data_IF_704195647871
#
_entry.id   IF_704195647871
#
_cell.length_a   1.000
_cell.length_b   1.000
_cell.length_c   1.000
_cell.angle_alpha   90.00
_cell.angle_beta   90.00
_cell.angle_gamma   90.00
#
_symmetry.space_group_name_H-M   'P 1'
#
loop_
_entity.id
_entity.type
_entity.pdbx_description
1 polymer ?
#
# COMPACT_ATOMS: atom_id res chain seq x y z
N UNK A 1 -1.79 6.71 13.36
CA UNK A 1 -1.06 6.32 13.67
C UNK A 1 -1.15 4.99 12.26
N UNK A 2 -0.44 5.44 10.99
CA UNK A 2 0.06 4.10 9.78
C UNK A 2 0.73 3.48 10.22
N UNK A 3 0.23 2.04 10.28
CA UNK A 3 1.53 0.63 10.47
C UNK A 3 2.21 0.85 9.25
N UNK A 4 3.29 1.30 8.69
CA UNK A 4 4.13 1.09 7.66
C UNK A 4 5.19 -0.22 8.47
N UNK A 5 4.09 -1.29 8.09
CA UNK A 5 4.97 -2.46 8.04
C UNK A 5 6.03 -2.80 7.28
N UNK A 6 6.66 -2.24 8.04
CA UNK A 6 8.54 -2.35 7.83
C UNK A 6 8.82 -3.50 8.27
N UNK A 7 8.95 -4.38 6.59
CA UNK A 7 9.74 -5.26 6.16
C UNK A 7 11.02 -4.26 5.49
N UNK A 8 12.25 -4.68 5.91
CA UNK A 8 13.49 -4.18 4.98
C UNK A 8 13.75 -5.42 3.88
N UNK A 9 12.76 -5.21 2.69
CA UNK A 9 13.34 -6.48 1.91
C UNK A 9 14.58 -5.54 1.51
N UNK A 10 15.69 -5.96 1.24
CA UNK A 10 16.96 -5.46 0.62
C UNK A 10 17.65 -7.00 -0.35
N UNK A 11 18.31 -6.11 -1.32
CA UNK A 11 19.13 -7.14 -1.62
C UNK A 11 20.50 -6.27 -2.16
N UNK A 12 21.43 -7.76 -2.38
CA UNK A 12 22.96 -7.37 -2.75
C UNK A 12 22.92 -8.31 -4.03
N UNK A 13 23.71 -7.40 -4.98
CA UNK A 13 24.26 -7.86 -6.13
C UNK A 13 25.88 -8.68 -5.81
N UNK A 14 25.78 -9.95 -5.43
CA UNK A 14 26.94 -10.72 -5.46
C UNK A 14 27.79 -11.21 -6.82
N UNK A 15 28.96 -11.79 -6.37
CA UNK A 15 29.91 -11.99 -7.75
C UNK A 15 28.90 -13.01 -8.57
N UNK A 16 28.25 -13.79 -7.82
CA UNK A 16 27.58 -15.41 -8.58
C UNK A 16 26.02 -14.98 -8.42
N UNK A 17 25.66 -14.09 -7.98
CA UNK A 17 23.97 -13.81 -8.30
C UNK A 17 23.57 -12.34 -7.35
N UNK A 18 22.77 -12.86 -7.28
CA UNK A 18 21.38 -11.78 -6.17
C UNK A 18 21.13 -12.59 -4.41
N UNK A 19 21.51 -11.27 -3.60
CA UNK A 19 21.23 -12.10 -2.59
C UNK A 19 19.97 -10.96 -1.96
N UNK A 20 19.04 -11.49 -1.44
CA UNK A 20 17.58 -11.21 -1.22
C UNK A 20 17.43 -11.18 0.37
N UNK A 21 17.51 -10.33 1.39
CA UNK A 21 17.50 -9.76 2.73
C UNK A 21 16.01 -9.83 3.00
N UNK A 22 15.30 -10.48 3.57
CA UNK A 22 13.97 -10.07 4.60
C UNK A 22 13.85 -10.09 5.30
N UNK A 23 14.12 -9.57 6.14
CA UNK A 23 13.65 -9.15 7.50
C UNK A 23 12.06 -8.57 8.16
N UNK A 24 12.05 -9.04 9.44
CA UNK A 24 11.15 -8.86 10.56
C UNK A 24 11.33 -7.66 11.26
N UNK A 25 10.75 -6.65 10.84
CA UNK A 25 11.61 -5.28 11.43
C UNK A 25 11.14 -5.78 13.13
N UNK A 26 11.66 -5.25 14.39
CA UNK A 26 11.29 -5.34 15.52
C UNK A 26 10.85 -4.28 15.96
N UNK A 27 10.44 -3.35 15.48
CA UNK A 27 9.64 -2.65 15.31
C UNK A 27 7.83 -2.97 15.41
N UNK A 28 8.09 -4.23 14.70
CA UNK A 28 6.70 -4.62 14.63
C UNK A 28 5.60 -5.08 15.82
N UNK A 29 4.67 -4.63 15.53
CA UNK A 29 3.80 -5.08 17.10
C UNK A 29 3.59 -6.65 17.37
N UNK A 30 2.96 -6.97 16.07
CA UNK A 30 3.45 -8.36 16.56
C UNK A 30 4.36 -9.16 16.47
N UNK A 31 5.87 -8.74 16.59
CA UNK A 31 7.09 -9.27 16.57
C UNK A 31 7.09 -10.63 17.25
N UNK A 32 6.91 -10.55 18.25
CA UNK A 32 7.31 -11.88 19.00
C UNK A 32 5.94 -12.83 18.37
N UNK A 33 5.08 -12.88 18.24
CA UNK A 33 4.31 -13.75 17.64
C UNK A 33 5.00 -14.44 16.24
N UNK A 34 5.46 -13.34 15.07
CA UNK A 34 5.69 -13.71 13.67
C UNK A 34 6.72 -14.23 13.88
N UNK A 35 8.09 -13.82 14.96
CA UNK A 35 9.25 -14.55 15.01
C UNK A 35 9.22 -16.17 15.47
N UNK A 36 8.12 -16.21 16.56
CA UNK A 36 7.97 -17.88 17.09
C UNK A 36 6.98 -18.85 15.72
N UNK A 37 6.20 -18.52 15.06
CA UNK A 37 5.74 -18.77 13.51
C UNK A 37 6.83 -18.83 12.63
N UNK A 38 7.95 -17.65 12.48
CA UNK A 38 9.20 -17.83 11.09
C UNK A 38 9.96 -19.34 12.03
N UNK A 39 10.44 -19.25 13.28
CA UNK A 39 10.92 -20.19 13.79
C UNK A 39 10.73 -21.75 13.93
N UNK A 40 9.51 -21.65 13.83
CA UNK A 40 8.28 -22.85 13.77
C UNK A 40 8.62 -23.26 12.27
N UNK A 41 8.88 -22.89 11.33
CA UNK A 41 8.63 -22.81 10.20
C UNK A 41 10.28 -22.90 9.40
N UNK A 42 11.34 -22.98 10.43
CA UNK A 42 12.58 -22.80 10.20
C UNK A 42 13.44 -21.87 9.67
N UNK A 43 12.68 -20.76 9.82
CA UNK A 43 13.50 -19.15 9.54
C UNK A 43 13.61 -18.48 10.77
N UNK A 44 15.10 -17.70 10.57
CA UNK A 44 15.10 -16.51 11.47
C UNK A 44 14.23 -15.44 11.36
N UNK A 45 14.62 -13.89 12.13
CA UNK A 45 13.91 -13.28 11.71
C UNK A 45 14.45 -12.37 10.60
N UNK A 46 15.65 -12.92 10.03
CA UNK A 46 16.16 -12.13 8.92
C UNK A 46 16.93 -13.44 8.39
N UNK A 47 16.27 -13.54 7.08
CA UNK A 47 16.27 -14.60 5.88
C UNK A 47 16.88 -13.93 4.80
N UNK A 48 17.85 -14.51 4.19
CA UNK A 48 18.93 -14.21 3.17
C UNK A 48 19.03 -15.13 2.48
N UNK A 49 18.14 -15.08 1.04
CA UNK A 49 18.41 -15.60 -0.26
C UNK A 49 19.33 -15.53 -1.37
N UNK A 50 19.92 -16.64 -1.64
CA UNK A 50 20.85 -16.61 -2.93
C UNK A 50 20.07 -16.82 -4.08
N UNK A 51 19.82 -16.16 -5.30
CA UNK A 51 19.17 -16.22 -6.53
C UNK A 51 20.90 -16.53 -7.44
N UNK A 52 21.23 -17.79 -7.59
CA UNK A 52 22.45 -17.74 -8.92
C UNK A 52 21.74 -18.23 -9.63
N UNK A 53 22.93 -17.86 -11.13
CA UNK A 53 21.73 -18.96 -12.28
C UNK A 53 21.49 -20.43 -12.46
N UNK A 54 22.28 -20.88 -11.64
CA UNK A 54 21.56 -22.61 -11.81
C UNK A 54 20.96 -22.90 -10.86
N UNK A 55 20.26 -21.57 -9.72
CA UNK A 55 19.19 -22.17 -8.92
C UNK A 55 17.54 -22.03 -9.77
N UNK A 56 16.59 -23.05 -9.39
CA UNK A 56 15.12 -22.36 -10.06
C UNK A 56 14.98 -21.12 -9.48
N UNK A 57 14.03 -19.69 -9.70
CA UNK A 57 13.33 -19.21 -9.68
C UNK A 57 11.93 -19.22 -8.89
N UNK A 58 11.67 -20.41 -9.22
CA UNK A 58 10.80 -21.23 -8.70
C UNK A 58 10.74 -21.31 -7.10
N UNK A 59 11.82 -21.91 -6.79
CA UNK A 59 12.01 -22.75 -5.60
C UNK A 59 12.84 -21.13 -4.46
N UNK A 60 13.20 -19.97 -5.13
CA UNK A 60 13.56 -19.00 -4.70
C UNK A 60 12.26 -18.35 -4.24
N UNK A 61 11.92 -18.03 -5.34
CA UNK A 61 10.28 -17.66 -5.00
C UNK A 61 9.16 -18.25 -3.77
N UNK A 62 9.05 -19.13 -3.72
CA UNK A 62 8.87 -20.19 -2.95
C UNK A 62 8.75 -19.67 -1.62
N UNK A 63 10.09 -20.14 -1.13
CA UNK A 63 10.82 -19.87 0.04
C UNK A 63 10.69 -17.98 0.52
N UNK A 64 10.97 -16.78 -0.44
CA UNK A 64 10.45 -15.89 -0.32
C UNK A 64 8.59 -15.24 0.21
N UNK A 65 8.34 -16.51 -0.75
CA UNK A 65 6.98 -15.94 -0.22
C UNK A 65 6.48 -16.86 1.17
N UNK A 66 6.97 -18.20 1.81
CA UNK A 66 6.60 -18.26 3.06
C UNK A 66 6.89 -17.17 3.96
N UNK A 67 8.36 -16.42 3.71
CA UNK A 67 8.66 -16.08 4.98
C UNK A 67 8.21 -14.39 4.90
N UNK A 68 7.62 -14.04 3.41
CA UNK A 68 6.56 -12.92 3.31
C UNK A 68 4.92 -12.87 3.64
N UNK A 69 4.55 -14.00 3.97
CA UNK A 69 3.14 -14.70 4.09
C UNK A 69 3.50 -14.23 6.03
N UNK A 70 4.15 -15.09 6.87
CA UNK A 70 4.27 -14.20 8.05
C UNK A 70 4.70 -13.53 8.52
N UNK A 71 5.62 -12.41 7.54
CA UNK A 71 5.99 -10.98 7.66
C UNK A 71 4.74 -10.27 7.33
N UNK A 72 3.56 -10.74 6.15
CA UNK A 72 2.70 -9.68 6.24
C UNK A 72 1.11 -9.83 6.92
N UNK A 73 1.33 -10.83 8.06
CA UNK A 73 0.24 -11.39 8.72
C UNK A 73 0.06 -10.13 9.86
N UNK A 74 -1.81 -10.00 9.71
CA UNK A 74 -1.94 -9.01 10.54
C UNK A 74 -2.34 -9.81 12.08
N UNK A 75 -3.11 -9.07 12.68
CA UNK A 75 -3.76 -9.38 14.61
C UNK A 75 -4.98 -10.02 13.89
N UNK A 76 -6.02 -9.84 13.47
CA UNK A 76 -6.99 -11.37 13.15
C UNK A 76 -6.58 -12.85 12.20
N UNK A 77 -5.61 -12.27 11.68
CA UNK A 77 -4.89 -13.36 10.71
C UNK A 77 -4.31 -14.35 11.79
N UNK A 78 -3.16 -13.57 12.52
CA UNK A 78 -2.68 -14.86 13.79
C UNK A 78 -3.61 -15.23 14.58
N UNK A 79 -4.58 -13.96 14.73
CA UNK A 79 -5.79 -14.67 16.00
C UNK A 79 -6.44 -15.84 15.25
N UNK A 80 -6.88 -15.86 14.15
CA UNK A 80 -7.71 -17.39 13.45
C UNK A 80 -6.77 -18.55 13.06
N UNK A 81 -5.25 -17.97 12.73
CA UNK A 81 -4.77 -19.25 12.27
C UNK A 81 -4.24 -19.75 12.95
N UNK A 82 -4.50 -19.78 14.37
CA UNK A 82 -4.30 -20.93 15.53
C UNK A 82 -2.61 -20.91 15.84
N UNK A 83 -1.79 -20.03 15.81
CA UNK A 83 -0.69 -19.76 16.28
C UNK A 83 -0.34 -20.88 17.94
N UNK A 84 -1.39 -21.11 18.58
CA UNK A 84 -1.24 -22.54 19.51
C UNK A 84 -1.50 -23.35 19.22
N UNK A 85 -1.88 -23.83 18.40
CA UNK A 85 -1.79 -25.49 17.94
C UNK A 85 -1.12 -26.27 17.42
N UNK A 86 -0.92 -27.38 17.50
CA UNK A 86 0.16 -28.06 16.58
C UNK A 86 -0.13 -29.43 15.91
N UNK A 87 -0.14 -29.24 14.81
CA UNK A 87 0.61 -28.36 14.05
C UNK A 87 -0.06 -26.78 14.06
N UNK A 88 0.40 -25.81 13.03
CA UNK A 88 -0.39 -24.29 13.33
C UNK A 88 -1.42 -24.67 11.73
N UNK A 89 -2.41 -24.14 11.87
CA UNK A 89 -3.28 -24.19 10.69
C UNK A 89 -2.27 -23.00 10.20
N UNK A 90 -2.24 -23.02 8.87
CA UNK A 90 -1.86 -22.34 8.03
C UNK A 90 -2.97 -21.30 6.89
N UNK A 91 -2.85 -20.56 7.92
CA UNK A 91 -4.66 -19.83 7.09
C UNK A 91 -4.07 -18.49 6.97
N UNK A 92 -3.88 -18.11 5.16
CA UNK A 92 -3.35 -16.97 5.24
C UNK A 92 -5.06 -16.40 4.15
N UNK A 93 -5.21 -15.48 4.49
CA UNK A 93 -6.14 -14.35 3.87
C UNK A 93 -5.52 -14.41 2.04
N UNK A 94 -6.82 -14.17 1.39
CA UNK A 94 -6.37 -13.38 0.21
C UNK A 94 -5.43 -12.30 -0.17
N UNK A 95 -5.75 -11.49 0.62
CA UNK A 95 -5.24 -10.10 1.39
C UNK A 95 -3.81 -10.33 1.30
N UNK A 96 -3.44 -11.37 2.89
CA UNK A 96 -1.85 -11.48 2.54
C UNK A 96 -1.03 -12.33 1.61
N UNK A 97 -2.09 -12.98 0.85
CA UNK A 97 -1.07 -14.21 -0.20
C UNK A 97 -0.96 -12.95 -1.47
N UNK A 98 -1.56 -11.97 -2.01
CA UNK A 98 -1.41 -11.41 -2.77
C UNK A 98 -0.57 -10.09 -2.11
N UNK A 99 -0.79 -9.30 -0.91
CA UNK A 99 0.17 -8.43 -0.10
C UNK A 99 1.77 -9.01 -0.06
N UNK A 100 1.77 -10.35 -0.04
CA UNK A 100 3.31 -11.27 0.01
C UNK A 100 3.72 -10.98 -1.31
N UNK A 101 3.49 -11.82 -2.67
CA UNK A 101 3.65 -11.67 -3.69
C UNK A 101 4.04 -9.93 -4.11
N UNK A 102 3.20 -9.32 -3.82
CA UNK A 102 3.49 -7.82 -4.61
C UNK A 102 4.42 -7.52 -4.12
N UNK A 103 4.53 -7.70 -2.41
CA UNK A 103 6.15 -7.03 -1.80
C UNK A 103 7.25 -7.53 -2.18
N UNK A 104 7.38 -9.27 -3.03
CA UNK A 104 8.21 -9.83 -3.68
C UNK A 104 8.45 -8.98 -4.97
N UNK A 105 7.35 -8.47 -5.05
CA UNK A 105 6.89 -7.94 -6.63
C UNK A 105 8.20 -6.79 -6.49
N UNK A 106 7.81 -6.07 -5.70
CA UNK A 106 8.46 -4.51 -5.77
C UNK A 106 9.59 -4.43 -5.82
N UNK A 107 10.18 -5.85 -4.50
CA UNK A 107 11.18 -5.94 -4.44
C UNK A 107 12.38 -6.05 -6.01
N UNK A 108 12.08 -7.03 -6.82
CA UNK A 108 12.28 -7.65 -7.90
C UNK A 108 12.29 -6.56 -8.49
N UNK A 109 11.74 -5.89 -8.85
CA UNK A 109 11.61 -4.32 -9.63
C UNK A 109 12.57 -3.57 -9.16
N UNK A 110 12.22 -3.13 -7.99
CA UNK A 110 13.65 -2.16 -7.61
C UNK A 110 15.10 -2.95 -7.73
N UNK A 111 15.07 -4.34 -7.77
CA UNK A 111 16.45 -4.56 -8.61
C UNK A 111 16.95 -4.47 -9.65
N UNK A 112 15.71 -5.03 -10.94
CA UNK A 112 16.06 -4.66 -12.11
C UNK A 112 16.48 -3.26 -12.56
N UNK A 113 15.64 -2.67 -12.08
CA UNK A 113 16.01 -1.05 -12.10
C UNK A 113 17.36 -0.73 -11.64
N UNK A 114 18.44 -1.60 -11.06
CA UNK A 114 19.44 -0.85 -10.33
C UNK A 114 20.62 -2.17 -10.82
N UNK A 115 20.20 -2.75 -11.23
CA UNK A 115 21.24 -4.63 -12.18
C UNK A 115 21.97 -3.74 -13.41
N UNK A 116 23.26 -4.58 -13.21
CA UNK A 116 23.88 -4.75 -14.64
C UNK A 116 22.97 -5.36 -15.56
N UNK A 117 23.36 -4.72 -16.87
CA UNK A 117 22.64 -5.97 -17.62
C UNK A 117 23.05 -7.51 -18.41
N UNK A 118 23.84 -7.67 -17.75
CA UNK A 118 24.27 -9.27 -17.79
C UNK A 118 23.54 -9.70 -16.88
N UNK A 119 22.76 -9.36 -15.85
CA UNK A 119 22.29 -10.12 -14.97
C UNK A 119 20.70 -9.93 -14.79
N UNK A 120 20.06 -8.95 -15.90
CA UNK A 120 18.26 -8.83 -15.80
C UNK A 120 17.93 -9.50 -16.18
N UNK A 121 18.57 -10.61 -17.18
CA UNK A 121 17.47 -12.03 -17.56
C UNK A 121 17.42 -13.04 -15.92
N UNK A 122 18.09 -13.22 -15.16
CA UNK A 122 18.10 -13.37 -14.01
C UNK A 122 16.65 -13.32 -13.19
N UNK A 123 16.93 -11.92 -12.91
CA UNK A 123 15.71 -11.30 -12.30
C UNK A 123 14.43 -11.09 -13.06
N UNK A 124 14.62 -10.85 -14.27
CA UNK A 124 13.44 -11.09 -14.94
C UNK A 124 12.76 -12.57 -15.18
N UNK A 125 13.12 -13.50 -15.09
CA UNK A 125 12.54 -15.06 -14.45
C UNK A 125 11.68 -15.08 -13.31
N UNK A 126 12.77 -14.53 -12.58
CA UNK A 126 11.86 -14.35 -10.74
C UNK A 126 10.46 -13.39 -11.11
N UNK A 127 10.92 -12.69 -11.86
CA UNK A 127 9.75 -11.72 -12.18
C UNK A 127 8.92 -12.21 -12.59
N UNK A 128 8.67 -12.97 -13.70
CA UNK A 128 7.58 -13.48 -14.21
C UNK A 128 7.23 -14.69 -13.51
N UNK A 129 7.89 -15.08 -12.60
CA UNK A 129 7.39 -16.38 -11.80
C UNK A 129 6.63 -15.93 -11.29
N UNK A 130 7.09 -14.75 -10.71
CA UNK A 130 5.52 -13.99 -9.32
C UNK A 130 4.66 -13.51 -10.05
N UNK A 131 4.33 -12.88 -11.34
CA UNK A 131 3.69 -12.88 -11.95
C UNK A 131 2.60 -13.92 -12.21
N UNK A 132 2.96 -15.02 -12.74
CA UNK A 132 2.15 -15.66 -12.69
C UNK A 132 1.92 -16.23 -12.00
N UNK A 133 2.50 -16.35 -10.65
CA UNK A 133 1.91 -16.74 -9.37
C UNK A 133 0.85 -16.07 -8.76
N UNK A 134 0.92 -14.76 -8.81
CA UNK A 134 -0.10 -13.76 -8.66
C UNK A 134 -1.22 -13.83 -9.70
N UNK A 135 -1.12 -14.14 -10.91
CA UNK A 135 -2.03 -14.68 -11.95
C UNK A 135 -2.78 -16.38 -11.82
N UNK A 136 -2.20 -16.95 -11.08
CA UNK A 136 -3.08 -18.32 -10.98
C UNK A 136 -3.21 -17.93 -9.50
N UNK A 137 -3.34 -17.15 -8.36
CA UNK A 137 -3.66 -17.00 -7.85
C UNK A 137 -5.28 -16.47 -7.86
N UNK A 138 -5.22 -15.52 -8.93
CA UNK A 138 -6.40 -15.03 -8.96
C UNK A 138 -7.60 -15.62 -10.00
N UNK A 139 -7.15 -16.52 -10.72
CA UNK A 139 -7.74 -17.61 -11.74
C UNK A 139 -8.47 -18.24 -10.20
N UNK A 140 -7.68 -18.89 -9.70
CA UNK A 140 -8.25 -20.06 -8.43
C UNK A 140 -9.31 -19.18 -7.59
N UNK A 141 -9.49 -18.25 -7.47
CA UNK A 141 -9.97 -17.55 -6.50
C UNK A 141 -11.44 -16.30 -7.22
N UNK A 142 -11.34 -16.89 -8.38
CA UNK A 142 -12.06 -16.11 -9.49
C UNK A 142 -13.54 -16.17 -8.80
N UNK A 143 -13.89 -15.16 -8.00
CA UNK A 143 -15.83 -15.83 -7.91
C UNK A 143 -16.64 -14.62 -8.93
N UNK A 144 -17.33 -14.55 -9.20
CA UNK A 144 -17.76 -13.91 -10.64
C UNK A 144 -18.16 -12.72 -9.68
N UNK A 145 -17.71 -11.39 -10.21
CA UNK A 145 -18.14 -10.07 -9.72
C UNK A 145 -19.58 -9.63 -10.33
N UNK A 146 -20.45 -9.71 -8.97
CA UNK A 146 -21.59 -8.76 -9.86
C UNK A 146 -21.83 -7.50 -9.53
N UNK A 147 -22.34 -6.69 -10.77
CA UNK A 147 -22.23 -5.19 -10.69
C UNK A 147 -23.48 -5.26 -10.25
N UNK A 148 -24.63 -4.22 -9.33
CA UNK A 148 -25.52 -4.40 -8.81
C UNK A 148 -26.10 -3.29 -9.11
N UNK A 149 -25.20 -2.52 -9.85
CA UNK A 149 -25.89 -1.07 -10.09
C UNK A 149 -24.92 -0.02 -10.54
N UNK A 150 -24.88 0.48 -11.99
CA UNK A 150 -24.48 1.36 -12.91
C UNK A 150 -24.20 2.66 -11.82
N UNK A 151 -23.21 3.57 -12.22
CA UNK A 151 -22.69 4.63 -11.85
C UNK A 151 -23.87 5.39 -11.31
N UNK A 152 -24.07 6.58 -10.79
CA UNK A 152 -25.08 7.25 -10.86
C UNK A 152 -24.73 8.35 -11.10
N UNK A 153 -25.59 9.65 -11.47
CA UNK A 153 -25.41 11.04 -11.85
C UNK A 153 -24.44 11.56 -11.12
N UNK A 154 -24.39 11.42 -9.91
CA UNK A 154 -23.49 12.11 -8.90
C UNK A 154 -21.86 11.51 -8.87
N UNK A 155 -22.53 10.18 -9.01
CA UNK A 155 -20.82 9.70 -9.28
C UNK A 155 -20.01 9.73 -10.83
N UNK A 156 -20.56 9.76 -11.73
CA UNK A 156 -20.46 10.44 -13.28
C UNK A 156 -19.57 12.21 -12.80
N UNK A 157 -20.40 12.67 -11.94
CA UNK A 157 -20.07 14.20 -11.86
C UNK A 157 -18.42 14.15 -11.24
N UNK A 158 -18.33 13.32 -10.01
CA UNK A 158 -17.01 13.03 -9.51
C UNK A 158 -16.48 12.64 -10.59
N UNK A 159 -16.39 12.02 -11.16
CA UNK A 159 -15.37 11.08 -12.56
C UNK A 159 -15.00 12.17 -12.80
N UNK A 160 -16.07 13.02 -13.84
CA UNK A 160 -15.65 14.63 -14.77
C UNK A 160 -14.46 15.68 -14.11
N UNK A 161 -15.50 15.88 -12.73
CA UNK A 161 -14.52 16.85 -11.88
C UNK A 161 -13.02 16.03 -11.51
N UNK A 162 -12.99 15.21 -10.93
CA UNK A 162 -11.29 14.28 -11.02
C UNK A 162 -10.30 14.43 -12.64
N UNK A 163 -11.19 14.43 -13.34
CA UNK A 163 -10.44 13.92 -14.94
C UNK A 163 -10.21 16.06 -15.66
N UNK A 164 -11.13 16.63 -14.99
CA UNK A 164 -10.96 18.20 -15.12
C UNK A 164 -10.02 18.47 -14.41
N UNK A 165 -9.14 18.04 -13.04
CA UNK A 165 -8.47 18.02 -12.48
C UNK A 165 -6.97 17.58 -12.66
N UNK A 166 -7.04 16.86 -13.37
CA UNK A 166 -6.09 15.67 -14.05
C UNK A 166 -6.06 14.56 -13.64
N UNK A 167 -7.26 14.02 -13.09
CA UNK A 167 -6.79 12.88 -12.45
C UNK A 167 -6.71 11.87 -14.11
N UNK A 168 -5.98 10.57 -13.76
CA UNK A 168 -6.16 9.65 -14.98
C UNK A 168 -6.44 8.19 -14.36
N UNK A 169 -7.26 7.73 -14.96
CA UNK A 169 -7.88 6.58 -14.44
C UNK A 169 -8.32 5.44 -15.76
N UNK A 170 -8.38 4.34 -15.28
CA UNK A 170 -8.92 3.24 -16.35
C UNK A 170 -10.09 2.56 -15.40
N UNK A 171 -10.43 3.11 -14.43
CA UNK A 171 -11.15 2.64 -13.41
C UNK A 171 -12.41 3.21 -13.45
N UNK A 172 -13.92 2.50 -13.32
CA UNK A 172 -15.18 3.12 -13.16
C UNK A 172 -15.69 2.90 -11.85
N UNK A 173 -16.61 3.86 -11.37
CA UNK A 173 -17.32 3.36 -10.17
C UNK A 173 -18.40 2.62 -10.62
N UNK A 174 -19.15 1.82 -10.07
CA UNK A 174 -20.13 0.79 -9.39
C UNK A 174 -19.78 0.07 -8.18
N UNK A 175 -21.40 -0.42 -8.32
CA UNK A 175 -21.55 -0.94 -6.99
C UNK A 175 -22.15 -2.71 -7.16
N UNK A 176 -20.66 -2.85 -6.01
CA UNK A 176 -20.65 -4.45 -6.67
C UNK A 176 -21.53 -5.12 -5.00
N UNK A 177 -21.71 -6.28 -5.39
CA UNK A 177 -22.67 -6.98 -4.89
C UNK A 177 -21.76 -7.81 -3.51
N UNK A 178 -21.93 -7.07 -2.19
CA UNK A 178 -21.49 -7.62 -0.86
C UNK A 178 -20.42 -6.94 -0.41
N UNK A 179 -19.55 -6.27 -1.40
CA UNK A 179 -18.88 -4.68 -1.29
C UNK A 179 -19.22 -3.76 -1.60
N UNK A 180 -20.56 -3.09 -1.55
CA UNK A 180 -20.98 -1.88 -2.16
C UNK A 180 -20.45 -1.31 -3.30
N UNK A 181 -20.43 0.46 -2.97
CA UNK A 181 -19.61 1.30 -3.68
C UNK A 181 -18.02 0.93 -3.84
N UNK A 182 -17.88 1.10 -5.18
CA UNK A 182 -16.02 0.39 -5.37
C UNK A 182 -15.91 1.04 -7.01
N UNK A 183 -14.73 0.29 -7.42
CA UNK A 183 -14.14 0.45 -8.86
C UNK A 183 -14.51 -0.66 -9.75
N UNK A 184 -14.30 -0.71 -10.75
CA UNK A 184 -14.35 -1.68 -11.93
C UNK A 184 -13.61 -1.12 -13.12
N UNK A 185 -12.92 -2.02 -13.79
CA UNK A 185 -11.91 -1.57 -14.52
C UNK A 185 -12.85 -1.35 -15.89
N UNK A 186 -12.32 -0.35 -17.05
CA UNK A 186 -13.14 -0.01 -18.25
C UNK A 186 -12.36 -0.86 -19.32
N UNK A 187 -10.93 -0.99 -19.02
CA UNK A 187 -9.93 -2.00 -20.15
C UNK A 187 -9.11 -3.21 -19.41
N UNK A 188 -8.94 -4.52 -20.01
CA UNK A 188 -8.13 -5.27 -19.54
C UNK A 188 -6.45 -4.36 -18.98
N UNK A 189 -6.48 -4.53 -17.40
CA UNK A 189 -5.20 -4.27 -16.79
C UNK A 189 -4.57 -5.34 -16.36
N UNK A 190 -2.90 -5.00 -17.26
CA UNK A 190 -2.23 -6.70 -16.47
C UNK A 190 -1.63 -6.29 -15.07
N UNK A 191 -1.08 -7.04 -14.79
CA UNK A 191 -0.26 -6.58 -13.26
C UNK A 191 0.71 -5.54 -13.19
N UNK A 192 1.32 -4.21 -12.18
CA UNK A 192 1.33 -2.83 -12.27
C UNK A 192 1.22 -2.23 -13.58
N UNK A 193 0.09 -2.52 -14.35
CA UNK A 193 -0.53 -1.03 -15.10
C UNK A 193 -1.01 -0.27 -13.75
N UNK A 194 -0.85 1.14 -14.22
CA UNK A 194 -1.42 2.01 -12.99
C UNK A 194 -3.17 1.99 -13.39
N UNK A 195 -3.87 1.78 -12.96
CA UNK A 195 -4.99 1.98 -12.92
C UNK A 195 -5.80 3.12 -12.55
N UNK A 196 -4.86 3.75 -11.60
CA UNK A 196 -5.41 5.14 -11.09
C UNK A 196 -4.10 6.26 -10.62
N UNK A 197 -4.58 7.41 -11.06
CA UNK A 197 -3.59 8.36 -10.71
C UNK A 197 -4.01 9.76 -10.39
N UNK A 198 -4.12 10.46 -9.46
CA UNK A 198 -4.40 11.28 -8.34
C UNK A 198 -3.27 12.24 -8.53
N UNK A 199 -3.75 13.32 -9.18
CA UNK A 199 -2.72 14.39 -8.76
C UNK A 199 -2.92 15.21 -7.28
N UNK A 200 -1.52 15.29 -6.79
CA UNK A 200 -1.81 16.28 -5.20
C UNK A 200 -2.11 17.22 -4.91
N UNK A 201 -2.86 18.14 -6.40
CA UNK A 201 -3.74 19.40 -5.79
C UNK A 201 -5.20 19.33 -5.47
N UNK A 202 -5.53 17.44 -6.31
CA UNK A 202 -7.03 17.21 -5.21
C UNK A 202 -6.68 16.47 -3.69
N UNK A 203 -5.83 16.42 -3.23
CA UNK A 203 -5.79 16.08 -2.13
C UNK A 203 -5.69 16.18 -1.05
N UNK A 204 -6.83 16.37 -0.24
CA UNK A 204 -6.94 17.17 1.02
C UNK A 204 -5.55 16.70 1.82
N UNK A 205 -4.61 17.34 2.20
CA UNK A 205 -3.85 16.87 3.35
C UNK A 205 -3.80 18.36 3.78
N UNK A 206 -2.54 17.77 4.95
CA UNK A 206 -1.74 18.98 6.26
C UNK A 206 -1.69 20.16 5.66
N UNK A 207 -1.10 20.49 4.71
CA UNK A 207 -0.36 21.90 3.50
C UNK A 207 -1.87 22.42 3.14
N UNK A 208 -2.90 21.94 2.40
CA UNK A 208 -3.69 22.51 2.13
C UNK A 208 -4.49 22.94 3.78
N UNK A 209 -4.77 22.85 4.84
CA UNK A 209 -5.37 23.16 5.94
C UNK A 209 -4.43 24.01 6.14
N UNK A 210 -2.88 23.77 6.29
CA UNK A 210 -2.10 25.34 6.50
C UNK A 210 -2.17 26.52 5.87
N UNK A 211 -2.55 26.14 4.61
CA UNK A 211 -2.94 27.43 3.78
C UNK A 211 -4.03 28.40 4.06
N UNK A 212 -5.37 27.18 4.19
CA UNK A 212 -6.23 27.86 4.82
C UNK A 212 -6.69 29.18 6.25
N UNK A 213 -7.41 29.73 5.95
CA UNK A 213 -7.63 30.96 6.94
C UNK A 213 -8.03 30.14 8.13
N UNK A 214 -8.85 28.98 7.89
CA UNK A 214 -9.35 28.21 9.17
C UNK A 214 -8.07 27.73 10.52
N UNK A 215 -6.67 27.68 9.79
CA UNK A 215 -5.58 27.15 10.27
C UNK A 215 -5.01 28.23 11.90
N UNK A 216 -5.59 29.69 11.61
CA UNK A 216 -5.52 30.83 12.72
C UNK A 216 -5.81 29.61 14.03
N UNK A 217 -7.34 29.53 13.84
CA UNK A 217 -8.26 29.00 14.26
C UNK A 217 -8.06 27.62 15.08
N UNK A 218 -7.76 27.07 14.57
CA UNK A 218 -7.48 25.49 14.40
C UNK A 218 -5.97 25.69 15.68
N UNK A 219 -5.21 26.09 15.43
CA UNK A 219 -3.87 26.34 16.06
C UNK A 219 -4.26 26.83 17.51
N UNK A 220 -5.19 27.90 17.55
CA UNK A 220 -5.85 27.93 19.35
C UNK A 220 -6.05 26.81 20.20
N UNK A 221 -6.40 25.89 19.67
CA UNK A 221 -6.92 24.69 20.33
C UNK A 221 -5.72 23.83 20.76
N UNK A 222 -5.18 24.05 21.97
CA UNK A 222 -4.04 23.25 22.72
C UNK A 222 -4.44 21.55 22.81
N UNK A 223 -3.59 21.28 22.29
CA UNK A 223 -3.01 19.85 22.19
C UNK A 223 -4.10 19.28 20.67
N UNK A 224 -4.22 19.74 19.69
CA UNK A 224 -5.05 19.22 18.56
C UNK A 224 -4.32 18.44 17.88
N UNK A 225 -4.62 17.19 17.58
CA UNK A 225 -3.47 17.28 16.53
C UNK A 225 -3.81 17.11 14.93
N UNK A 226 -3.16 17.16 14.24
CA UNK A 226 -3.60 17.63 11.93
C UNK A 226 -4.49 16.70 11.94
N UNK A 227 -4.62 15.14 12.28
CA UNK A 227 -6.14 14.29 11.66
C UNK A 227 -6.74 15.44 11.89
N UNK A 228 -7.50 15.80 13.72
CA UNK A 228 -8.59 16.33 14.01
C UNK A 228 -8.88 18.01 12.98
N UNK A 229 -7.74 18.44 12.58
CA UNK A 229 -7.61 19.77 12.17
C UNK A 229 -8.25 19.46 10.62
N UNK A 230 -7.89 18.65 10.50
CA UNK A 230 -8.16 18.03 8.54
C UNK A 230 -9.27 17.90 8.72
N UNK A 231 -10.07 17.32 9.27
CA UNK A 231 -11.47 16.92 9.77
C UNK A 231 -12.33 18.53 9.77
N UNK A 232 -11.90 19.11 11.18
CA UNK A 232 -12.67 20.03 11.26
C UNK A 232 -12.97 21.30 9.97
N UNK A 233 -11.65 21.43 9.58
CA UNK A 233 -11.61 21.80 7.66
C UNK A 233 -12.54 21.14 6.52
N UNK A 234 -12.44 20.01 7.35
CA UNK A 234 -13.46 19.24 6.06
C UNK A 234 -15.09 19.32 6.23
N UNK A 235 -15.46 19.33 7.12
CA UNK A 235 -16.43 19.73 7.68
C UNK A 235 -17.17 20.95 7.73
N UNK A 236 -16.41 22.11 7.53
CA UNK A 236 -16.52 23.57 7.57
C UNK A 236 -16.82 23.61 6.16
N UNK A 237 -15.70 23.23 5.23
CA UNK A 237 -15.61 23.30 3.62
C UNK A 237 -16.56 22.58 3.38
N UNK A 238 -17.06 21.24 3.57
CA UNK A 238 -18.15 20.49 2.56
C UNK A 238 -19.48 21.21 2.75
N UNK A 239 -19.80 22.72 2.96
CA UNK A 239 -20.28 23.73 3.28
C UNK A 239 -20.27 24.88 2.59
N UNK A 240 -19.24 25.39 2.05
CA UNK A 240 -18.82 25.94 1.22
C UNK A 240 -18.72 25.86 -0.21
N UNK A 241 -20.04 26.53 -0.84
CA UNK A 241 -20.06 26.42 -2.42
C UNK A 241 -19.02 27.01 -3.08
N UNK A 242 -18.57 27.60 -2.95
CA UNK A 242 -17.14 28.02 -3.58
C UNK A 242 -16.12 27.15 -3.68
N UNK A 243 -16.11 25.99 -2.79
CA UNK A 243 -15.08 25.07 -2.54
C UNK A 243 -14.48 24.25 -4.21
N UNK A 244 -13.40 24.38 -4.67
CA UNK A 244 -12.78 22.91 -5.07
C UNK A 244 -13.37 21.99 -5.24
N UNK A 245 -13.58 21.58 -3.54
CA UNK A 245 -14.10 19.95 -3.11
C UNK A 245 -15.21 19.63 -3.08
N UNK A 246 -16.29 20.90 -3.61
CA UNK A 246 -17.71 20.58 -3.55
C UNK A 246 -18.41 19.56 -3.83
N UNK A 247 -17.70 19.03 -5.66
CA UNK A 247 -18.20 17.64 -5.90
C UNK A 247 -17.60 16.44 -5.24
N UNK A 248 -16.94 16.44 -4.87
CA UNK A 248 -16.02 15.33 -3.87
C UNK A 248 -17.08 15.10 -2.30
N UNK A 249 -17.41 16.02 -1.70
CA UNK A 249 -18.23 16.06 -1.03
C UNK A 249 -19.27 15.61 -0.85
N UNK A 250 -20.16 16.28 -1.99
CA UNK A 250 -21.20 16.26 -2.35
C UNK A 250 -21.79 14.41 -2.56
N UNK A 251 -20.62 13.77 -3.06
CA UNK A 251 -20.74 12.10 -3.08
C UNK A 251 -20.20 11.37 -2.20
N UNK A 252 -19.65 11.86 -0.84
CA UNK A 252 -19.39 10.93 0.30
C UNK A 252 -20.61 10.43 0.72
N UNK A 253 -20.40 8.87 0.67
CA UNK A 253 -21.71 8.01 1.71
C UNK A 253 -22.29 9.26 2.57
N UNK A 254 -23.32 9.17 3.01
CA UNK A 254 -24.01 9.90 4.29
C UNK A 254 -24.05 9.13 4.96
N UNK A 255 -23.97 7.82 5.34
CA UNK A 255 -23.52 7.10 6.94
C UNK A 255 -22.32 5.65 6.05
N UNK A 256 -21.42 5.85 7.44
CA UNK A 256 -20.46 5.01 7.12
C UNK A 256 -20.69 3.42 8.28
N UNK A 257 -20.66 2.83 7.79
CA UNK A 257 -20.63 1.19 8.43
C UNK A 257 -19.48 0.79 9.24
N UNK A 258 -18.96 1.81 10.03
CA UNK A 258 -17.65 1.64 11.02
C UNK A 258 -18.75 0.98 12.06
N UNK A 259 -17.72 -0.36 12.85
CA UNK A 259 -18.63 -0.63 13.87
C UNK A 259 -19.02 0.05 15.02
N UNK A 260 -18.77 1.32 15.24
CA UNK A 260 -19.39 2.20 16.09
C UNK A 260 -19.58 3.50 15.52
N UNK A 261 -20.91 4.14 15.32
CA UNK A 261 -21.49 5.32 14.86
C UNK A 261 -20.32 6.81 14.89
N UNK A 262 -19.13 6.37 15.42
CA UNK A 262 -18.27 7.97 15.91
C UNK A 262 -17.20 7.19 15.53
N UNK A 263 -16.26 7.26 14.53
CA UNK A 263 -15.23 7.05 13.91
C UNK A 263 -14.93 8.67 12.84
N UNK A 264 -14.08 9.27 12.78
CA UNK A 264 -13.59 10.47 12.35
C UNK A 264 -12.91 9.74 11.11
N UNK A 265 -13.23 10.09 10.08
CA UNK A 265 -12.38 10.85 8.52
C UNK A 265 -11.13 9.76 8.20
N UNK A 266 -10.61 8.76 8.68
CA UNK A 266 -9.57 7.54 8.92
C UNK A 266 -10.37 6.96 7.52
N UNK A 267 -11.49 6.56 7.27
CA UNK A 267 -12.12 5.87 6.36
C UNK A 267 -12.22 6.72 5.09
N UNK A 268 -12.77 7.64 4.67
CA UNK A 268 -12.43 8.57 3.63
C UNK A 268 -11.30 8.27 3.17
N UNK A 269 -9.88 8.38 3.66
CA UNK A 269 -8.75 8.28 2.83
C UNK A 269 -8.79 6.41 2.52
N UNK A 270 -9.26 6.04 3.24
CA UNK A 270 -9.60 4.24 3.22
C UNK A 270 -10.20 4.18 1.68
N UNK A 271 -10.98 4.41 0.99
CA UNK A 271 -11.88 4.41 -0.27
C UNK A 271 -10.73 4.42 -1.43
N UNK A 272 -9.65 5.58 -1.11
CA UNK A 272 -8.66 5.61 -1.76
C UNK A 272 -7.62 4.51 -1.09
N UNK A 273 -7.23 4.46 -0.06
CA UNK A 273 -5.96 3.61 0.58
C UNK A 273 -5.65 2.37 0.04
N UNK A 274 -7.61 1.68 -0.05
CA UNK A 274 -7.31 0.20 -0.88
C UNK A 274 -6.81 0.15 -2.13
N UNK A 275 -6.71 1.29 -2.63
CA UNK A 275 -5.50 1.04 -3.72
C UNK A 275 -4.19 1.46 -3.64
N UNK A 276 -4.28 2.39 -2.75
CA UNK A 276 -2.57 2.82 -2.33
C UNK A 276 -1.83 2.16 -1.42
N UNK A 277 -2.40 0.49 -0.75
CA UNK A 277 -1.35 -0.46 -0.53
C UNK A 277 -0.43 -0.73 -1.95
N UNK A 278 -0.74 -0.34 -2.69
CA UNK A 278 0.49 -0.50 -4.51
C UNK A 278 0.94 0.90 -4.34
N UNK A 279 0.76 2.13 -3.75
CA UNK A 279 2.08 2.97 -4.45
C UNK A 279 2.10 3.83 -3.29
N UNK A 280 1.96 3.50 -1.87
CA UNK A 280 2.78 4.78 -1.11
C UNK A 280 4.19 5.10 -0.69
N UNK A 281 4.97 3.53 -1.47
CA UNK A 281 6.20 3.81 -1.04
C UNK A 281 6.92 4.33 -1.93
N UNK A 282 6.70 5.13 -3.06
CA UNK A 282 7.13 6.04 -3.90
C UNK A 282 6.92 7.63 -3.40
N UNK A 283 6.28 8.24 -2.71
CA UNK A 283 6.23 9.35 -2.02
C UNK A 283 6.87 9.77 -0.83
N UNK A 284 7.36 9.01 -0.31
CA UNK A 284 8.08 9.18 1.03
C UNK A 284 9.73 8.98 0.80
N UNK A 285 10.18 8.47 -0.44
CA UNK A 285 11.51 8.86 -0.78
C UNK A 285 12.16 10.05 -1.30
N UNK A 286 11.16 10.59 -2.05
CA UNK A 286 11.60 11.92 -3.03
C UNK A 286 11.82 13.29 -1.60
N UNK A 287 11.13 12.91 -0.65
CA UNK A 287 10.58 14.04 0.46
C UNK A 287 12.40 13.97 1.35
N UNK A 288 12.90 12.48 1.35
CA UNK A 288 13.89 12.40 2.28
C UNK A 288 15.72 12.25 1.65
N UNK A 289 15.43 12.08 0.81
CA UNK A 289 16.69 12.88 -0.11
C UNK A 289 16.93 13.89 -0.69
N UNK A 290 16.54 15.23 -0.24
CA UNK A 290 16.66 16.77 -0.45
C UNK A 290 16.99 17.04 0.66
N UNK A 291 16.85 16.59 2.15
CA UNK A 291 17.77 16.85 3.36
C UNK A 291 18.65 16.71 3.50
N UNK A 292 20.22 15.78 3.08
CA UNK A 292 20.52 15.37 3.08
C UNK A 292 22.00 15.64 2.17
N UNK A 293 21.72 17.25 2.56
CA UNK A 293 23.05 18.25 1.70
C UNK A 293 23.21 19.52 2.12
N UNK A 294 23.69 19.54 3.54
CA UNK A 294 24.48 20.83 4.04
C UNK A 294 25.70 20.12 4.80
N UNK A 295 26.64 19.84 3.92
CA UNK A 295 28.18 19.31 4.54
C UNK A 295 28.99 20.74 5.19
N UNK A 296 29.20 20.75 6.14
CA UNK A 296 30.01 21.57 7.13
C UNK A 296 31.60 21.71 6.36
N UNK A 297 31.41 23.23 6.09
CA UNK A 297 32.87 23.39 6.22
C UNK A 297 33.46 23.83 7.20
N UNK A 298 34.21 23.52 8.16
CA UNK A 298 35.10 24.01 9.01
C UNK A 298 36.37 24.52 8.30
N UNK A 299 36.70 25.50 8.74
CA UNK A 299 38.26 25.86 9.05
C UNK A 299 38.42 27.29 9.26
N UNK A 300 38.68 27.94 10.15
CA UNK A 300 39.60 29.17 10.59
C UNK A 300 40.74 29.04 9.86
N UNK A 301 41.10 30.85 9.05
CA UNK A 301 42.52 31.42 10.24
C UNK A 301 42.42 33.00 10.25
N UNK A 302 42.44 33.23 11.29
CA UNK A 302 43.21 34.36 11.89
C UNK A 302 42.29 35.30 13.00
#
# INVERSE_FOLDING_TARGET
MAIQKVSSLHYEETSDGFSFNMMLSEEDPLYHKKKKLLHGKGFGTEETLLLSASDSPHLTLKVMLEVARVVYLDEAELYFGGVNVSPPIEFYTPKNELSSLNSILSLIDVSIKSAKHDRVELLSALHDATIDMIKAFGDNNGEETRIEKPPSHTEELLLRWGETHGVRRKLQIAHVEGAGRGFVAIEDLKIGDVALEIPESIVICEELVCDSYMIHILKEIDGISTETMMLLWSMKERYNLDSKFKIYFETLPATFNSGNELVLVSDVVAVIVATTSLSRNVIEKESNEDRASLVDFGSTPK
#
